data_IF_565202936524
#
_entry.id   IF_565202936524
#
_cell.length_a   1.000
_cell.length_b   1.000
_cell.length_c   1.000
_cell.angle_alpha   90.00
_cell.angle_beta   90.00
_cell.angle_gamma   90.00
#
_symmetry.space_group_name_H-M   'P 1'
#
loop_
_entity.id
_entity.type
_entity.pdbx_description
1 polymer ?
#
# COMPACT_ATOMS: atom_id res chain seq x y z
N UNK A 1 17.38 2.18 -15.47
CA UNK A 1 16.39 2.64 -14.85
C UNK A 1 16.27 2.47 -13.16
N UNK A 2 16.55 3.67 -12.41
CA UNK A 2 16.75 3.13 -11.08
C UNK A 2 15.05 2.72 -10.82
N UNK A 3 14.85 1.70 -9.49
CA UNK A 3 13.60 1.07 -9.16
C UNK A 3 13.52 1.78 -7.86
N UNK A 4 12.12 1.62 -7.39
CA UNK A 4 11.56 2.58 -6.17
C UNK A 4 10.74 0.86 -6.08
N UNK A 5 11.29 0.31 -4.69
CA UNK A 5 10.18 -0.85 -4.40
C UNK A 5 9.59 0.36 -3.17
N UNK A 6 7.49 0.07 -3.86
CA UNK A 6 7.18 0.60 -2.67
C UNK A 6 6.18 -0.80 -2.15
N UNK A 7 7.22 -0.78 -0.46
CA UNK A 7 5.80 -2.07 0.15
C UNK A 7 5.00 -1.19 1.25
N UNK A 8 3.54 -1.59 0.91
CA UNK A 8 2.03 -1.59 1.49
C UNK A 8 1.70 -2.34 2.11
N UNK A 9 0.82 -1.53 3.01
CA UNK A 9 -0.79 -2.28 3.14
C UNK A 9 -2.03 -1.54 2.56
N UNK A 10 -3.16 -2.31 2.13
CA UNK A 10 -4.04 -1.43 2.05
C UNK A 10 -5.13 -0.95 2.59
N UNK A 11 -5.15 -1.67 4.32
CA UNK A 11 -5.38 -1.13 5.94
C UNK A 11 -4.62 0.06 5.76
N UNK A 12 -3.31 0.85 5.36
CA UNK A 12 -2.32 1.69 5.81
C UNK A 12 -3.22 3.09 5.02
N UNK A 13 -3.60 3.91 5.84
CA UNK A 13 -3.60 5.24 5.06
C UNK A 13 -2.63 5.71 4.84
N UNK A 14 -1.41 5.78 5.69
CA UNK A 14 -0.18 6.37 5.03
C UNK A 14 0.12 6.06 4.13
N UNK A 15 -0.16 4.24 3.69
CA UNK A 15 0.01 3.82 2.11
C UNK A 15 -0.79 4.19 1.76
N UNK A 16 -1.95 4.30 1.65
CA UNK A 16 -2.83 5.69 1.03
C UNK A 16 -2.19 6.81 0.21
N UNK A 17 -1.57 7.49 1.15
CA UNK A 17 -1.10 8.79 0.96
C UNK A 17 -0.08 8.52 0.03
N UNK A 18 0.94 7.95 0.58
CA UNK A 18 1.88 7.46 -0.57
C UNK A 18 1.46 7.19 -1.69
N UNK A 19 0.84 6.02 -1.94
CA UNK A 19 0.62 5.60 -3.18
C UNK A 19 -0.49 6.44 -4.15
N UNK A 20 -0.94 7.80 -3.60
CA UNK A 20 -1.52 8.46 -4.48
C UNK A 20 -0.37 9.39 -5.34
N UNK A 21 0.72 9.53 -5.03
CA UNK A 21 2.14 10.37 -5.09
C UNK A 21 3.31 9.21 -6.16
N UNK A 22 2.94 8.20 -6.18
CA UNK A 22 3.84 7.10 -6.83
C UNK A 22 3.65 7.62 -8.08
N UNK A 23 2.68 7.65 -8.79
CA UNK A 23 3.02 7.86 -10.26
C UNK A 23 3.58 9.12 -10.62
N UNK A 24 2.97 10.58 -9.82
CA UNK A 24 4.22 12.00 -10.13
C UNK A 24 5.42 11.73 -9.99
N UNK A 25 6.23 10.79 -8.86
CA UNK A 25 6.95 11.00 -8.52
C UNK A 25 7.97 9.72 -9.48
N UNK A 26 7.46 9.00 -10.33
CA UNK A 26 8.12 8.09 -10.81
C UNK A 26 8.14 9.28 -12.05
N UNK A 27 7.25 10.00 -12.78
CA UNK A 27 7.51 10.72 -13.83
C UNK A 27 8.56 11.89 -13.23
N UNK A 28 8.58 12.42 -12.55
CA UNK A 28 9.63 13.91 -12.28
C UNK A 28 11.10 12.55 -12.01
N UNK A 29 11.07 11.47 -12.14
CA UNK A 29 12.55 10.98 -11.28
C UNK A 29 12.88 10.14 -12.77
N UNK A 30 11.55 9.77 -13.62
CA UNK A 30 12.43 8.44 -14.43
C UNK A 30 12.61 7.14 -14.18
N UNK A 31 12.02 6.89 -12.95
CA UNK A 31 12.20 5.68 -11.96
C UNK A 31 11.13 4.84 -12.02
N UNK A 32 11.08 3.35 -12.10
CA UNK A 32 10.44 2.42 -12.37
C UNK A 32 9.41 1.94 -11.07
N UNK A 33 8.71 2.20 -10.33
CA UNK A 33 8.07 2.00 -9.44
C UNK A 33 7.48 0.32 -8.69
N UNK A 34 7.96 -0.43 -8.81
CA UNK A 34 7.47 -1.50 -7.96
C UNK A 34 6.50 -2.05 -6.93
N UNK A 35 5.07 -2.13 -7.07
CA UNK A 35 4.35 -2.14 -6.14
C UNK A 35 4.59 -3.42 -5.47
N UNK A 36 4.56 -3.71 -3.96
CA UNK A 36 5.13 -4.84 -3.47
C UNK A 36 3.90 -4.79 -2.22
N UNK A 37 2.87 -5.22 -2.24
CA UNK A 37 1.96 -5.20 -0.91
C UNK A 37 2.45 -6.42 0.13
N UNK A 38 2.64 -6.16 1.03
CA UNK A 38 3.24 -6.97 2.25
C UNK A 38 2.29 -6.92 3.13
N UNK A 39 1.61 -7.67 4.44
CA UNK A 39 1.10 -8.03 5.53
C UNK A 39 1.48 -7.20 6.50
N UNK A 40 1.15 -5.77 6.57
CA UNK A 40 1.49 -5.45 7.72
C UNK A 40 1.69 -5.88 9.50
N UNK A 41 0.70 -6.93 9.19
CA UNK A 41 0.74 -7.41 10.56
C UNK A 41 1.29 -8.75 10.75
N UNK A 42 1.66 -8.95 9.98
CA UNK A 42 2.77 -9.85 10.35
C UNK A 42 4.42 -9.34 10.05
N UNK A 43 4.49 -8.24 9.73
CA UNK A 43 5.35 -7.20 10.07
C UNK A 43 5.32 -6.40 11.30
N UNK A 44 4.87 -6.32 11.84
CA UNK A 44 4.72 -5.55 13.48
C UNK A 44 5.10 -7.14 14.46
N UNK A 45 4.37 -7.90 14.28
CA UNK A 45 4.79 -9.32 14.68
C UNK A 45 6.30 -9.63 15.07
N UNK A 46 6.90 -9.56 13.71
CA UNK A 46 7.82 -10.01 13.16
C UNK A 46 9.23 -8.74 14.31
N UNK A 47 8.96 -7.55 14.11
CA UNK A 47 9.81 -6.57 14.85
C UNK A 47 9.69 -6.00 15.65
N UNK A 48 8.30 -6.69 16.73
CA UNK A 48 7.82 -5.96 17.87
C UNK A 48 7.21 -4.77 17.89
N UNK A 49 6.75 -4.44 16.73
CA UNK A 49 6.45 -2.70 16.28
C UNK A 49 4.60 -3.45 16.44
N UNK A 50 3.79 -2.47 16.99
CA UNK A 50 2.36 -2.15 17.03
C UNK A 50 1.66 -1.03 16.17
N UNK A 51 0.51 -1.64 16.06
CA UNK A 51 -0.80 -0.42 15.37
C UNK A 51 -0.81 0.60 16.45
N UNK A 52 -0.33 2.18 15.97
CA UNK A 52 -0.06 2.95 16.62
C UNK A 52 -1.76 3.66 17.20
N UNK A 53 -2.73 3.03 16.14
CA UNK A 53 -3.98 3.57 16.49
C UNK A 53 -4.75 2.96 17.67
N UNK A 54 -4.09 2.33 18.61
CA UNK A 54 -4.43 1.00 19.66
C UNK A 54 -3.84 2.25 21.27
N UNK A 55 -3.31 3.31 20.45
CA UNK A 55 -3.20 4.54 21.66
C UNK A 55 -4.33 5.17 21.27
N UNK A 56 -5.20 5.60 22.40
CA UNK A 56 -6.45 6.87 22.09
C UNK A 56 -5.83 8.38 21.74
N UNK A 57 -4.95 8.60 22.40
CA UNK A 57 -3.84 9.96 21.60
C UNK A 57 -3.60 9.70 20.33
N UNK A 58 -2.79 8.90 20.08
CA UNK A 58 -2.33 8.53 18.36
C UNK A 58 -3.07 8.56 17.75
N UNK A 59 -4.44 7.64 17.94
CA UNK A 59 -5.76 7.67 16.70
C UNK A 59 -6.19 8.63 16.95
N UNK A 60 -6.40 10.04 17.80
CA UNK A 60 -6.72 11.23 17.33
C UNK A 60 -6.06 11.64 16.54
N UNK A 61 -4.84 12.23 17.16
CA UNK A 61 -3.44 12.53 16.39
C UNK A 61 -3.88 11.95 14.84
N UNK A 62 -3.66 10.98 14.73
CA UNK A 62 -3.19 9.95 13.23
C UNK A 62 -4.64 11.02 12.30
N UNK A 63 -5.98 11.08 12.83
CA UNK A 63 -7.30 11.45 12.30
C UNK A 63 -6.99 12.93 11.61
N UNK A 64 -6.37 13.50 12.64
CA UNK A 64 -5.93 15.07 11.78
C UNK A 64 -4.93 15.06 10.69
N UNK A 65 -3.68 14.18 11.38
CA UNK A 65 -2.55 14.68 10.50
C UNK A 65 -2.88 13.62 9.24
N UNK A 66 -3.30 12.84 9.06
CA UNK A 66 -4.17 12.49 7.57
C UNK A 66 -4.89 13.59 7.12
N UNK A 67 -6.23 14.19 7.61
CA UNK A 67 -6.28 15.04 6.47
C UNK A 67 -5.64 16.48 6.17
N UNK A 68 -4.56 16.43 6.67
CA UNK A 68 -3.57 17.66 6.55
C UNK A 68 -3.08 16.61 5.44
N UNK A 69 -2.78 16.15 5.62
CA UNK A 69 -1.61 15.12 4.01
C UNK A 69 -2.82 15.14 2.74
N UNK A 70 -4.20 14.83 3.41
CA UNK A 70 -5.19 14.77 2.50
C UNK A 70 -5.09 15.85 1.14
N UNK A 71 -5.73 17.18 2.09
CA UNK A 71 -5.35 18.27 1.81
C UNK A 71 -4.16 18.77 1.41
N UNK A 72 -3.13 18.50 1.89
CA UNK A 72 -1.84 19.39 1.22
C UNK A 72 -1.58 18.50 -0.50
N UNK A 73 -1.88 17.01 -0.41
CA UNK A 73 -1.88 16.11 -1.85
C UNK A 73 -2.92 16.69 -2.47
N UNK A 74 -4.03 17.25 -2.29
CA UNK A 74 -5.16 17.34 -3.12
C UNK A 74 -5.73 16.06 -3.40
N UNK A 75 -5.95 15.08 -2.73
CA UNK A 75 -6.77 13.93 -2.42
C UNK A 75 -8.12 14.02 -1.67
N UNK A 76 -8.92 12.86 -2.28
CA UNK A 76 -10.32 12.55 -1.32
C UNK A 76 -9.48 11.52 -0.49
N UNK A 77 -10.15 11.81 0.75
CA UNK A 77 -9.73 11.18 2.16
C UNK A 77 -11.17 11.07 3.27
N UNK A 78 -11.85 9.64 3.23
CA UNK A 78 -12.33 9.62 4.57
C UNK A 78 -11.71 8.33 5.43
N UNK A 79 -11.76 8.36 6.72
CA UNK A 79 -10.96 7.68 7.73
C UNK A 79 -12.30 6.71 7.54
N UNK A 80 -12.13 4.81 7.24
CA UNK A 80 -12.91 3.74 6.81
C UNK A 80 -13.58 3.21 8.02
N UNK A 81 -14.55 3.60 8.07
CA UNK A 81 -15.40 2.60 9.29
C UNK A 81 -15.17 1.59 9.31
N UNK A 82 -14.60 0.78 8.02
CA UNK A 82 -14.29 -0.43 8.11
C UNK A 82 -12.84 -0.96 8.52
N UNK A 83 -12.17 -0.03 9.46
CA UNK A 83 -10.80 0.03 10.08
C UNK A 83 -10.96 -0.28 11.34
N UNK A 84 -10.03 -1.01 11.86
CA UNK A 84 -9.06 -1.88 11.04
C UNK A 84 -9.64 -2.99 10.17
N UNK A 85 -9.14 -3.25 9.01
CA UNK A 85 -9.95 -4.61 7.84
C UNK A 85 -8.62 -5.40 7.44
N UNK A 86 -8.91 -6.63 7.75
CA UNK A 86 -8.28 -7.87 7.13
C UNK A 86 -7.90 -7.31 5.51
N UNK A 87 -7.05 -6.88 5.00
CA UNK A 87 -6.74 -6.55 3.50
C UNK A 87 -6.17 -8.04 2.86
N UNK A 88 -6.08 -8.97 3.40
CA UNK A 88 -4.76 -10.10 2.61
C UNK A 88 -5.65 -10.32 1.49
N UNK A 89 -6.87 -10.37 1.30
CA UNK A 89 -7.37 -10.84 -0.34
C UNK A 89 -6.94 -9.72 -1.36
N UNK A 90 -7.52 -8.54 -0.56
CA UNK A 90 -7.08 -7.28 -1.97
C UNK A 90 -5.56 -7.43 -2.31
N UNK A 91 -4.75 -7.48 -1.11
CA UNK A 91 -3.60 -7.24 -1.25
C UNK A 91 -3.16 -8.34 -2.36
N UNK A 92 -4.12 -9.67 -2.34
CA UNK A 92 -3.14 -10.70 -3.22
C UNK A 92 -4.22 -10.28 -4.84
N UNK A 93 -5.30 -9.59 -4.40
CA UNK A 93 -5.64 -8.73 -5.73
C UNK A 93 -4.29 -8.19 -6.63
N UNK A 94 -3.57 -7.49 -5.88
CA UNK A 94 -2.90 -6.50 -6.88
C UNK A 94 -1.66 -7.27 -7.21
N UNK A 95 -1.27 -8.46 -6.78
CA UNK A 95 -0.54 -9.71 -7.15
C UNK A 95 -0.68 -11.00 -8.10
N UNK A 96 -2.29 -10.23 -8.81
CA UNK A 96 -2.51 -11.38 -9.68
C UNK A 96 -1.72 -11.12 -11.27
N UNK A 97 -1.47 -9.09 -11.43
CA UNK A 97 -0.66 -9.12 -12.55
C UNK A 97 0.01 -8.01 -12.45
N UNK A 98 1.27 -8.52 -12.38
CA UNK A 98 2.50 -7.39 -12.34
C UNK A 98 2.30 -6.20 -13.37
N UNK A 99 1.78 -6.53 -14.36
CA UNK A 99 1.57 -4.84 -14.91
C UNK A 99 0.39 -4.02 -15.18
N UNK A 100 -0.49 -4.90 -13.98
CA UNK A 100 -2.10 -3.81 -13.32
C UNK A 100 -1.29 -3.66 -11.74
N UNK A 101 -0.38 -3.83 -11.11
CA UNK A 101 -0.46 -4.06 -9.82
C UNK A 101 -0.75 -2.07 -9.49
N UNK A 102 -0.06 -1.99 -9.75
CA UNK A 102 -0.28 -0.23 -9.38
C UNK A 102 -1.55 0.37 -9.87
N UNK A 103 -2.78 -0.22 -10.81
CA UNK A 103 -4.28 0.20 -11.12
C UNK A 103 -4.77 -0.14 -10.03
N UNK A 104 -4.87 -1.67 -9.89
CA UNK A 104 -5.37 -2.29 -9.13
C UNK A 104 -5.26 -2.26 -7.29
N UNK A 105 -3.98 -1.41 -6.99
CA UNK A 105 -3.84 -1.23 -5.64
C UNK A 105 -4.08 0.46 -5.59
N UNK A 106 -4.00 0.88 -6.51
CA UNK A 106 -5.09 2.69 -6.23
C UNK A 106 -6.24 2.53 -6.24
N UNK A 107 -6.91 1.49 -6.92
CA UNK A 107 -8.28 1.16 -6.96
C UNK A 107 -8.76 0.52 -5.30
N UNK A 108 -8.23 -0.52 -4.81
CA UNK A 108 -8.16 -1.07 -3.45
C UNK A 108 -8.09 0.21 -2.70
N UNK A 109 -7.16 1.11 -2.79
CA UNK A 109 -6.89 2.05 -1.59
C UNK A 109 -7.95 2.97 -2.27
N UNK A 110 -8.57 3.55 -3.18
CA UNK A 110 -9.49 4.45 -3.23
C UNK A 110 -10.63 3.74 -2.29
N UNK A 111 -11.51 2.75 -2.45
CA UNK A 111 -12.43 2.07 -2.44
C UNK A 111 -12.74 1.75 -0.63
N UNK A 112 -11.58 1.49 -0.19
CA UNK A 112 -10.87 1.49 1.18
C UNK A 112 -11.33 3.35 2.07
N UNK A 113 -10.22 4.03 1.23
CA UNK A 113 -9.88 5.58 2.01
C UNK A 113 -10.39 7.18 1.09
N UNK A 114 -11.33 6.53 0.55
CA UNK A 114 -11.91 7.24 -0.18
C UNK A 114 -13.64 7.32 -0.18
N UNK A 115 -13.99 5.92 -0.96
CA UNK A 115 -14.90 6.13 -1.06
C UNK A 115 -15.95 4.73 0.62
N UNK A 116 -15.21 4.62 1.03
CA UNK A 116 -15.61 4.09 2.90
C UNK A 116 -16.13 2.81 2.28
N UNK A 117 -15.87 1.91 1.47
CA UNK A 117 -16.23 0.68 1.12
C UNK A 117 -15.46 -0.57 1.64
N UNK A 118 -16.14 -1.64 1.98
CA UNK A 118 -14.91 -2.76 3.10
C UNK A 118 -14.52 -3.69 2.09
N UNK A 119 -13.09 -3.10 1.79
CA UNK A 119 -12.61 -4.35 0.89
C UNK A 119 -12.30 -5.53 1.44
N UNK A 120 -13.13 -6.29 2.48
CA UNK A 120 -13.06 -7.76 2.68
C UNK A 120 -14.17 -8.24 1.94
N UNK A 121 -15.38 -7.62 1.51
CA UNK A 121 -16.35 -8.03 0.89
C UNK A 121 -15.99 -8.28 -0.44
N UNK A 122 -16.55 -9.30 -1.22
CA UNK A 122 -16.27 -9.91 -2.52
C UNK A 122 -16.53 -9.06 -3.32
N UNK A 123 -18.06 -8.76 -2.92
CA UNK A 123 -18.24 -7.66 -4.28
C UNK A 123 -17.15 -6.19 -4.63
N UNK A 124 -17.14 -5.65 -3.69
CA UNK A 124 -16.26 -4.94 -3.45
C UNK A 124 -14.53 -5.11 -4.55
N UNK A 125 -14.28 -6.30 -4.20
CA UNK A 125 -12.99 -7.26 -4.13
C UNK A 125 -13.36 -6.97 -5.74
N UNK A 126 -14.31 -7.73 -6.36
CA UNK A 126 -14.44 -7.47 -7.60
C UNK A 126 -14.41 -6.41 -8.71
N UNK A 127 -15.17 -5.55 -7.91
CA UNK A 127 -15.39 -3.92 -8.34
C UNK A 127 -13.90 -3.71 -8.21
N UNK A 128 -13.14 -3.89 -7.20
CA UNK A 128 -11.78 -3.16 -7.33
C UNK A 128 -10.55 -3.72 -8.27
N UNK A 129 -11.14 -5.42 -8.80
CA UNK A 129 -10.29 -5.95 -9.96
C UNK A 129 -10.38 -5.56 -11.12
N UNK A 130 -11.84 -5.20 -11.63
CA UNK A 130 -12.70 -4.24 -13.01
C UNK A 130 -11.73 -3.05 -12.93
N UNK A 131 -12.00 -2.50 -12.04
CA UNK A 131 -11.42 -0.87 -11.81
C UNK A 131 -10.20 -1.03 -12.31
N UNK A 132 -9.06 -2.15 -11.67
CA UNK A 132 -7.40 -2.34 -12.01
C UNK A 132 -7.74 -2.91 -13.59
N UNK A 133 -8.44 -2.57 -14.19
CA UNK A 133 -8.26 -3.96 -14.96
C UNK A 133 -7.82 -4.84 -15.45
N UNK A 134 -8.44 -5.98 -14.63
CA UNK A 134 -8.37 -7.70 -14.35
C UNK A 134 -9.67 -7.93 -14.72
N UNK A 135 -10.10 -8.86 -15.16
CA UNK A 135 -11.55 -9.83 -14.82
C UNK A 135 -11.90 -10.40 -13.34
N UNK A 136 -12.63 -9.87 -13.49
CA UNK A 136 -13.27 -10.11 -12.12
C UNK A 136 -13.51 -11.48 -11.80
N UNK A 137 -13.96 -12.48 -12.56
CA UNK A 137 -13.59 -13.64 -12.05
C UNK A 137 -12.61 -14.32 -11.62
N UNK A 138 -12.03 -14.53 -12.66
CA UNK A 138 -10.52 -14.80 -13.18
C UNK A 138 -9.48 -14.05 -12.07
N UNK A 139 -9.69 -13.49 -11.40
CA UNK A 139 -8.94 -12.57 -10.20
C UNK A 139 -9.16 -13.26 -9.11
N UNK A 140 -10.50 -13.06 -8.61
CA UNK A 140 -11.01 -13.84 -7.44
C UNK A 140 -10.45 -15.40 -7.52
N UNK A 141 -10.52 -15.94 -8.59
CA UNK A 141 -9.83 -17.72 -8.43
C UNK A 141 -8.52 -17.28 -7.98
N UNK A 142 -7.70 -16.78 -8.77
CA UNK A 142 -6.05 -16.20 -8.73
C UNK A 142 -5.99 -16.13 -7.30
N UNK A 143 -6.46 -15.41 -6.28
CA UNK A 143 -6.39 -14.76 -5.14
C UNK A 143 -6.06 -15.94 -4.27
N UNK A 144 -6.82 -17.24 -4.67
CA UNK A 144 -6.39 -18.28 -3.66
C UNK A 144 -5.40 -19.21 -3.93
N UNK A 145 -5.12 -18.70 -5.54
CA UNK A 145 -4.02 -20.22 -5.61
C UNK A 145 -3.06 -19.67 -5.12
N UNK A 146 -2.16 -21.26 -4.57
CA UNK A 146 -0.92 -21.11 -4.11
C UNK A 146 -0.01 -20.08 -4.44
N UNK A 147 0.63 -19.83 -5.95
CA UNK A 147 1.39 -19.01 -6.37
C UNK A 147 1.06 -17.61 -5.60
N UNK A 148 -0.17 -17.07 -6.14
CA UNK A 148 -0.44 -15.73 -5.46
C UNK A 148 -0.29 -15.74 -3.78
N UNK A 149 -0.58 -16.93 -2.81
CA UNK A 149 -0.63 -16.66 -1.31
C UNK A 149 0.87 -16.40 -1.18
N UNK A 150 1.86 -17.02 -1.67
CA UNK A 150 3.08 -17.32 -1.30
C UNK A 150 4.01 -15.61 -2.24
N UNK A 151 3.65 -15.45 -3.31
CA UNK A 151 4.37 -13.94 -3.54
C UNK A 151 4.00 -12.70 -2.66
N UNK A 152 2.50 -12.75 -1.89
CA UNK A 152 2.22 -11.91 -0.59
C UNK A 152 3.34 -12.10 0.28
N UNK A 153 3.42 -13.42 0.79
CA UNK A 153 4.47 -13.96 1.62
C UNK A 153 5.72 -13.43 1.76
N UNK A 154 6.27 -13.46 0.14
CA UNK A 154 7.51 -13.41 -0.26
C UNK A 154 7.57 -12.19 0.34
N UNK A 155 7.12 -11.42 -0.69
CA UNK A 155 6.77 -9.77 -0.26
C UNK A 155 6.82 -9.19 1.21
N UNK A 156 6.42 -9.92 2.20
CA UNK A 156 6.46 -9.84 3.69
C UNK A 156 7.38 -10.34 4.24
N UNK A 157 7.92 -11.40 3.81
CA UNK A 157 9.51 -11.90 4.40
C UNK A 157 10.63 -11.00 3.73
N UNK A 158 10.81 -10.69 2.71
CA UNK A 158 11.72 -9.67 2.07
C UNK A 158 11.53 -8.28 2.87
N UNK A 159 10.12 -7.51 2.66
CA UNK A 159 10.07 -6.37 3.52
C UNK A 159 10.69 -6.33 5.04
N UNK A 160 10.69 -7.69 5.38
CA UNK A 160 11.13 -7.77 7.30
C UNK A 160 12.90 -8.10 7.43
N UNK A 161 12.92 -8.52 6.00
CA UNK A 161 14.75 -8.90 6.12
C UNK A 161 15.15 -7.72 5.94
N UNK A 162 14.78 -6.71 4.87
CA UNK A 162 15.82 -5.65 4.38
C UNK A 162 15.13 -4.62 5.51
N UNK A 163 14.68 -5.28 6.85
CA UNK A 163 14.00 -3.82 7.86
C UNK A 163 13.21 -3.24 7.94
N UNK A 164 11.75 -3.55 7.20
CA UNK A 164 10.61 -2.74 7.06
C UNK A 164 9.95 -3.10 8.36
N UNK A 165 9.69 -2.03 9.40
CA UNK A 165 8.83 -1.93 10.60
C UNK A 165 7.66 -1.59 10.30
N UNK A 166 7.14 -0.91 9.63
CA UNK A 166 5.70 -0.50 9.33
C UNK A 166 5.19 -0.42 8.02
N UNK A 167 3.91 0.69 7.56
CA UNK A 167 3.93 0.55 6.16
C UNK A 167 3.35 2.27 6.05
N UNK A 168 3.36 2.81 5.01
CA UNK A 168 4.49 2.78 3.84
C UNK A 168 6.18 2.57 4.31
N UNK A 169 6.60 1.81 3.77
CA UNK A 169 7.88 1.62 3.82
C UNK A 169 8.55 1.12 1.50
N UNK A 170 9.41 2.09 1.80
CA UNK A 170 10.20 2.22 0.28
C UNK A 170 11.71 1.87 0.37
N UNK A 171 12.26 1.57 -0.73
CA UNK A 171 13.42 1.27 -0.58
C UNK A 171 13.99 2.04 -2.60
N UNK A 172 15.18 2.01 -2.39
CA UNK A 172 16.13 3.05 -3.43
C UNK A 172 17.33 1.74 -3.05
N UNK A 173 17.30 0.76 -4.04
CA UNK A 173 18.65 0.25 -3.27
C UNK A 173 18.65 -0.51 -1.82
N UNK A 174 19.66 -0.12 -1.40
CA UNK A 174 19.50 -0.51 -0.05
C UNK A 174 19.31 0.42 0.80
N UNK A 175 18.60 1.15 0.65
CA UNK A 175 18.20 2.57 1.76
C UNK A 175 16.86 2.82 1.75
N UNK A 176 16.44 2.62 3.12
CA UNK A 176 15.35 2.35 3.24
C UNK A 176 14.28 4.06 3.80
N UNK A 177 13.28 4.13 3.44
CA UNK A 177 12.44 5.20 4.03
C UNK A 177 11.38 4.81 4.55
N UNK A 178 10.98 5.34 5.43
CA UNK A 178 9.48 5.03 5.99
C UNK A 178 8.68 6.15 6.20
N UNK A 179 7.40 6.72 5.61
CA UNK A 179 5.99 7.18 5.98
C UNK A 179 5.85 8.14 4.42
N UNK A 180 4.65 7.93 4.57
CA UNK A 180 4.69 9.01 3.03
C UNK A 180 5.35 10.56 3.43
N UNK A 181 5.73 10.49 4.70
CA UNK A 181 6.22 11.89 4.54
C UNK A 181 7.69 12.34 4.36
N UNK A 182 8.38 11.01 3.85
CA UNK A 182 9.81 11.00 3.29
C UNK A 182 9.64 11.07 1.54
N UNK A 183 8.67 10.87 0.89
CA UNK A 183 8.92 11.05 0.02
C UNK A 183 9.52 12.09 -1.18
N UNK A 184 10.27 13.22 -0.46
CA UNK A 184 11.21 13.94 -0.34
C UNK A 184 12.45 13.61 -0.79
N UNK A 185 12.90 12.88 0.08
CA UNK A 185 14.18 12.14 -0.02
C UNK A 185 14.24 11.01 -0.81
N UNK A 186 13.44 10.11 -0.45
CA UNK A 186 13.02 9.18 -2.07
C UNK A 186 13.54 9.62 -3.33
N UNK A 187 12.75 10.95 -3.69
CA UNK A 187 13.32 11.65 -5.03
C UNK A 187 14.59 11.92 -4.99
N UNK A 188 14.86 12.45 -3.85
CA UNK A 188 16.52 12.83 -3.74
C UNK A 188 17.12 11.72 -4.12
N UNK A 189 17.12 10.37 -3.43
CA UNK A 189 17.86 9.03 -3.69
C UNK A 189 17.80 8.54 -4.75
N UNK A 190 16.38 8.88 -5.44
CA UNK A 190 15.86 8.44 -7.26
C UNK A 190 16.92 9.04 -8.34
N UNK A 191 16.98 10.88 -7.68
CA UNK A 191 18.50 11.27 -8.58
C UNK A 191 19.46 11.13 -8.23
N UNK A 192 20.17 11.05 -7.07
CA UNK A 192 21.74 10.80 -7.03
C UNK A 192 21.87 9.98 -8.48
N UNK A 193 23.39 10.18 -9.30
CA UNK A 193 23.84 9.61 -9.94
C UNK A 193 24.49 8.60 -9.49
#
# INVERSE_FOLDING_TARGET
MKKLEFFFDLSSPYSYMAATQMKSLAERTGAEVVWRPMVLGAVFKATGNEMPARIPHKARWMGNDLMRWADYYGVPFRFSSHFPANAIKAMRLVLVDDAKAADVALAGFRAMWADDRDITDETVLRSVAEMGGLDPLAAMQAIETPAVKEKLRANTDEAVARGAFGAPTMLVGDELFWGNDRLHFVEAALRRK
#
